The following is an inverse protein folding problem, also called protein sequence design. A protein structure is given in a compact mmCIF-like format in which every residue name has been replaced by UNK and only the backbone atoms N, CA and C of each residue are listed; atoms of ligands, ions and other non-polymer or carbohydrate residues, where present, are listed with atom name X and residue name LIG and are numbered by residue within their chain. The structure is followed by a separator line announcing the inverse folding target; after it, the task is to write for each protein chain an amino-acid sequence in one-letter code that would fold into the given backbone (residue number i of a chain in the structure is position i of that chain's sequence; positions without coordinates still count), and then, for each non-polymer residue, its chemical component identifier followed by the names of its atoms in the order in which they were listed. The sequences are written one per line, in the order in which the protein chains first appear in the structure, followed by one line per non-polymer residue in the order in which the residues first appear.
data_IF_752046879421
#
_entry.id   IF_752046879421
#
_cell.length_a   1.000
_cell.length_b   1.000
_cell.length_c   1.000
_cell.angle_alpha   90.00
_cell.angle_beta   90.00
_cell.angle_gamma   90.00
#
_symmetry.space_group_name_H-M   'P 1'
#
loop_
_entity.id
_entity.type
_entity.pdbx_description
1 polymer ?
#
# COMPACT_ATOMS: atom_id res chain seq x y z
N UNK A 1 16.64 -18.70 17.20
CA UNK A 1 15.40 -17.62 16.80
C UNK A 1 15.07 -17.67 15.94
N UNK A 2 13.63 -17.75 15.16
CA UNK A 2 13.10 -17.61 13.97
C UNK A 2 13.84 -16.46 13.08
N UNK A 3 14.13 -15.72 12.24
CA UNK A 3 14.87 -14.68 11.49
C UNK A 3 13.24 -13.91 11.27
N UNK A 4 13.20 -12.66 11.50
CA UNK A 4 11.95 -11.79 11.60
C UNK A 4 11.40 -11.73 9.77
N UNK A 5 10.87 -11.22 9.46
CA UNK A 5 10.54 -11.32 8.07
C UNK A 5 10.68 -10.04 7.63
N UNK A 6 11.27 -9.72 7.10
CA UNK A 6 11.69 -8.32 6.47
C UNK A 6 10.71 -7.75 5.19
N UNK A 7 10.21 -6.42 5.43
CA UNK A 7 8.76 -5.93 4.61
C UNK A 7 9.50 -4.70 4.19
N UNK A 8 9.29 -4.56 2.74
CA UNK A 8 9.92 -3.26 2.11
C UNK A 8 8.18 -2.46 2.01
N UNK A 9 7.71 -1.45 2.18
CA UNK A 9 6.88 -0.71 2.35
C UNK A 9 6.68 0.82 1.16
N UNK A 10 5.60 0.42 -0.30
CA UNK A 10 5.96 0.84 -0.93
C UNK A 10 4.55 2.45 -1.06
N UNK A 11 5.43 3.37 -1.11
CA UNK A 11 4.74 4.52 -1.32
C UNK A 11 4.34 5.94 -2.49
N UNK A 12 3.68 6.48 -2.46
CA UNK A 12 3.85 7.92 -3.34
C UNK A 12 3.65 9.00 -2.95
N UNK A 13 2.90 8.95 -1.65
CA UNK A 13 2.33 10.35 -1.31
C UNK A 13 2.70 10.40 0.36
N UNK A 14 1.49 11.14 0.94
CA UNK A 14 1.65 11.06 1.87
C UNK A 14 1.85 10.27 3.23
N UNK A 15 1.95 9.08 3.22
CA UNK A 15 2.18 8.13 3.89
C UNK A 15 1.15 8.14 5.07
N UNK A 16 0.21 7.77 5.48
CA UNK A 16 -0.38 7.43 6.44
C UNK A 16 -0.74 6.44 6.40
N UNK A 17 -0.85 5.22 5.98
CA UNK A 17 -0.64 3.87 5.78
C UNK A 17 0.76 3.83 6.19
N UNK A 18 1.68 3.82 5.86
CA UNK A 18 3.04 3.80 5.89
C UNK A 18 3.27 3.97 7.55
N UNK A 19 2.87 5.10 7.93
CA UNK A 19 2.52 5.74 9.70
C UNK A 19 1.84 4.62 10.64
N UNK A 20 0.57 3.94 10.01
CA UNK A 20 0.17 3.09 10.99
C UNK A 20 0.76 1.80 10.94
N UNK A 21 1.69 0.99 10.28
CA UNK A 21 2.50 0.67 10.20
C UNK A 21 4.08 0.65 11.32
N UNK A 22 4.50 1.86 11.06
CA UNK A 22 5.65 1.98 11.87
C UNK A 22 5.27 2.39 13.11
N UNK A 23 3.80 3.01 13.45
CA UNK A 23 3.39 2.78 14.89
C UNK A 23 2.71 1.70 15.51
N UNK A 24 2.18 0.67 14.41
CA UNK A 24 2.20 -1.02 15.07
C UNK A 24 3.71 -1.49 15.60
N UNK A 25 4.65 -1.37 14.56
CA UNK A 25 5.83 -1.50 14.65
C UNK A 25 6.39 -1.38 16.15
N UNK A 26 6.38 -0.45 16.54
CA UNK A 26 6.81 0.28 17.78
C UNK A 26 6.05 0.58 18.60
N UNK A 27 4.71 0.02 18.62
CA UNK A 27 3.88 -1.15 19.40
C UNK A 27 3.88 -2.44 19.83
N UNK A 28 4.82 -3.28 18.92
CA UNK A 28 5.30 -4.54 18.71
C UNK A 28 4.34 -5.17 18.68
N UNK A 29 3.66 -4.79 17.71
CA UNK A 29 2.29 -5.52 16.89
C UNK A 29 2.40 -6.04 15.98
N UNK A 30 3.62 -6.35 15.60
CA UNK A 30 4.53 -6.90 14.77
C UNK A 30 5.79 -7.66 15.32
N UNK A 31 5.39 -8.67 15.59
CA UNK A 31 6.47 -9.67 16.58
C UNK A 31 6.88 -10.48 15.38
N UNK A 32 6.79 -10.94 14.21
CA UNK A 32 7.81 -11.58 13.45
C UNK A 32 8.00 -10.49 12.18
N UNK A 33 7.51 -9.76 12.18
CA UNK A 33 8.08 -8.49 10.46
C UNK A 33 8.66 -7.59 11.33
N UNK A 34 9.45 -6.71 10.45
CA UNK A 34 9.98 -5.49 10.58
C UNK A 34 10.12 -5.03 9.35
N UNK A 35 9.73 -3.48 9.16
CA UNK A 35 10.18 -2.38 8.14
C UNK A 35 11.17 -2.40 7.75
N UNK A 36 11.93 -3.11 7.16
CA UNK A 36 13.39 -3.14 6.55
C UNK A 36 13.37 -2.13 5.85
N UNK A 37 12.72 -1.23 4.63
CA UNK A 37 12.92 -0.58 3.75
C UNK A 37 11.73 0.26 3.30
N UNK A 38 11.96 1.64 3.31
CA UNK A 38 10.77 2.37 2.90
C UNK A 38 10.83 2.62 0.93
N UNK A 39 10.11 2.42 -0.22
CA UNK A 39 10.35 2.64 -1.07
C UNK A 39 9.37 3.47 -1.83
N UNK A 40 9.69 4.82 -2.08
CA UNK A 40 8.75 5.72 -2.54
C UNK A 40 9.24 6.04 -4.37
N UNK A 41 7.68 6.43 -4.73
CA UNK A 41 8.13 6.22 -6.32
C UNK A 41 7.77 7.66 -6.88
N UNK A 42 8.15 8.56 -5.68
CA UNK A 42 8.21 10.10 -5.65
C UNK A 42 8.99 10.84 -5.11
N UNK A 43 10.08 11.62 -5.36
CA UNK A 43 11.29 11.94 -4.50
C UNK A 43 10.61 12.97 -3.60
N UNK A 44 9.45 13.81 -3.72
CA UNK A 44 8.89 14.93 -2.56
C UNK A 44 7.90 14.07 -1.72
N UNK A 45 7.75 12.95 -1.79
CA UNK A 45 6.51 12.18 -1.10
C UNK A 45 6.91 12.30 0.72
N UNK A 46 5.89 12.71 1.28
CA UNK A 46 6.11 12.97 2.77
C UNK A 46 6.26 11.93 3.30
N UNK A 47 5.85 10.67 3.00
CA UNK A 47 6.25 9.15 3.49
C UNK A 47 7.55 9.26 3.77
N UNK A 48 8.84 9.40 3.14
CA UNK A 48 9.80 9.50 3.00
C UNK A 48 10.68 10.34 4.11
N UNK A 49 9.59 11.30 4.93
CA UNK A 49 10.10 11.72 6.30
C UNK A 49 9.93 10.86 6.95
N UNK A 50 8.47 10.88 7.06
CA UNK A 50 8.26 9.45 7.97
C UNK A 50 8.86 8.36 8.62
N UNK A 51 9.43 7.45 7.66
CA UNK A 51 10.34 6.85 7.09
C UNK A 51 11.56 7.22 7.97
N UNK A 52 12.68 8.19 7.99
CA UNK A 52 13.44 8.96 8.30
C UNK A 52 13.20 9.36 9.93
N UNK A 53 12.00 9.77 10.07
CA UNK A 53 11.79 9.97 11.36
C UNK A 53 11.78 8.74 12.63
N UNK A 54 11.08 7.28 12.06
CA UNK A 54 11.22 6.12 12.33
C UNK A 54 12.05 5.68 12.27
N UNK A 55 13.64 5.76 11.70
CA UNK A 55 14.88 5.22 11.35
C UNK A 55 15.13 4.07 10.36
N UNK A 56 13.89 4.26 9.63
CA UNK A 56 14.05 3.22 8.39
C UNK A 56 14.55 3.53 7.46
N UNK A 57 15.21 2.79 6.55
CA UNK A 57 15.95 3.04 5.26
C UNK A 57 14.38 3.33 4.12
N UNK A 58 15.45 4.50 3.68
CA UNK A 58 14.35 4.82 2.04
C UNK A 58 14.67 5.41 1.29
N UNK A 59 14.68 5.04 0.06
CA UNK A 59 14.67 5.12 -1.02
C UNK A 59 13.69 5.36 -2.00
N UNK A 60 14.23 6.20 -3.08
CA UNK A 60 13.66 6.61 -4.09
C UNK A 60 13.69 6.11 -5.11
N UNK A 61 12.78 5.46 -6.15
CA UNK A 61 13.12 4.92 -7.52
C UNK A 61 11.48 6.05 -8.14
N UNK A 62 11.93 6.45 -9.08
CA UNK A 62 10.81 7.41 -9.81
C UNK A 62 10.54 6.81 -10.83
N UNK A 63 8.81 7.00 -10.63
CA UNK A 63 7.92 6.31 -11.93
C UNK A 63 7.96 6.88 -13.21
N UNK A 64 8.95 8.04 -13.54
CA UNK A 64 9.07 8.51 -14.71
C UNK A 64 10.32 7.70 -15.07
N UNK A 65 10.53 6.67 -14.79
CA UNK A 65 11.61 5.89 -15.57
C UNK A 65 10.50 4.48 -16.46
N UNK A 66 11.30 4.35 -17.70
CA UNK A 66 10.31 3.52 -18.07
C UNK A 66 10.62 2.24 -17.23
N UNK A 67 9.12 1.52 -17.32
CA UNK A 67 9.38 0.40 -16.48
C UNK A 67 9.84 -0.63 -16.61
N UNK A 68 10.78 -1.30 -17.48
CA UNK A 68 11.78 -2.23 -16.97
C UNK A 68 12.87 -1.64 -16.07
N UNK A 69 13.11 -0.74 -16.63
CA UNK A 69 14.03 0.14 -15.48
C UNK A 69 13.95 0.52 -14.25
N UNK A 70 12.55 0.57 -13.70
CA UNK A 70 11.91 1.07 -12.68
C UNK A 70 11.80 0.24 -11.79
N UNK A 71 11.17 -0.99 -12.67
CA UNK A 71 11.15 -2.40 -11.86
C UNK A 71 12.66 -3.04 -11.30
N UNK A 72 13.26 -3.08 -12.29
CA UNK A 72 14.87 -2.99 -11.73
C UNK A 72 15.44 -2.65 -10.97
N UNK A 73 15.19 -1.16 -10.57
CA UNK A 73 16.07 -0.69 -9.80
C UNK A 73 15.36 -1.08 -8.54
N UNK A 74 14.10 -0.99 -8.24
CA UNK A 74 13.41 -1.83 -7.17
C UNK A 74 13.63 -3.40 -6.65
N UNK A 75 14.10 -4.30 -7.76
CA UNK A 75 14.48 -5.38 -7.27
C UNK A 75 15.42 -5.43 -6.96
N UNK A 76 16.78 -4.70 -7.15
CA UNK A 76 18.44 -4.62 -6.80
C UNK A 76 18.08 -3.81 -5.25
N UNK A 77 16.98 -3.09 -4.89
CA UNK A 77 16.84 -2.53 -3.60
C UNK A 77 16.26 -3.96 -2.97
N UNK A 78 15.07 -4.62 -2.96
CA UNK A 78 14.59 -5.87 -2.56
C UNK A 78 15.61 -6.85 -2.21
N UNK A 79 16.75 -7.21 -3.08
CA UNK A 79 17.49 -8.19 -2.45
C UNK A 79 19.05 -7.74 -2.09
N UNK A 80 19.13 -6.08 -2.14
CA UNK A 80 20.13 -5.95 -0.90
C UNK A 80 19.66 -5.29 0.37
N UNK A 81 17.84 -5.29 0.62
CA UNK A 81 17.69 -5.46 1.69
C UNK A 81 17.21 -6.80 2.43
N UNK A 82 17.17 -7.47 1.29
CA UNK A 82 16.71 -9.05 2.13
C UNK A 82 15.39 -9.15 1.97
N UNK A 83 14.21 -8.27 1.51
CA UNK A 83 12.97 -8.24 1.43
C UNK A 83 12.19 -9.11 1.23
N UNK A 84 11.78 -10.36 1.88
CA UNK A 84 10.76 -11.16 2.04
C UNK A 84 9.35 -10.60 1.40
N UNK A 85 8.31 -9.84 1.81
CA UNK A 85 7.11 -9.32 1.56
C UNK A 85 7.32 -7.95 1.55
N UNK A 86 6.52 -7.66 0.31
CA UNK A 86 6.34 -6.34 -0.08
C UNK A 86 4.36 -5.88 0.18
N UNK A 87 4.19 -4.32 1.11
CA UNK A 87 3.07 -4.03 1.06
C UNK A 87 2.94 -2.45 0.08
N UNK A 88 2.27 -2.51 -0.26
CA UNK A 88 1.48 -1.08 -0.81
C UNK A 88 0.55 -0.70 -0.29
N UNK A 89 1.42 0.47 0.25
CA UNK A 89 0.47 1.51 0.92
C UNK A 89 0.56 2.94 0.22
N UNK A 90 -0.46 3.27 -0.61
CA UNK A 90 -0.55 4.29 -1.53
C UNK A 90 0.14 4.27 -2.32
N UNK A 91 0.67 3.15 -2.85
CA UNK A 91 1.48 3.69 -4.02
C UNK A 91 0.63 3.47 -5.36
N UNK A 92 1.17 4.75 -6.21
CA UNK A 92 0.33 4.35 -7.35
C UNK A 92 0.78 3.75 -8.47
N UNK A 93 2.50 3.39 -8.50
CA UNK A 93 2.29 3.18 -9.68
C UNK A 93 1.98 1.65 -10.21
N UNK A 94 1.79 1.22 -11.26
CA UNK A 94 1.81 -0.20 -11.83
C UNK A 94 2.80 -1.03 -11.57
N UNK A 95 2.73 -2.60 -11.47
CA UNK A 95 3.63 -3.44 -11.18
C UNK A 95 3.45 -4.18 -12.06
N UNK A 96 4.46 -4.98 -13.29
CA UNK A 96 3.85 -5.47 -14.46
C UNK A 96 4.09 -7.03 -14.26
N UNK A 97 2.96 -7.71 -14.96
CA UNK A 97 2.67 -8.86 -14.52
C UNK A 97 4.30 -9.90 -14.76
N UNK A 98 5.17 -9.52 -15.41
CA UNK A 98 6.71 -10.09 -15.00
C UNK A 98 6.88 -9.80 -13.34
N UNK A 99 7.25 -8.36 -12.83
CA UNK A 99 7.35 -8.50 -11.47
C UNK A 99 6.53 -9.07 -10.48
N UNK A 100 5.12 -9.07 -10.84
CA UNK A 100 4.52 -9.94 -9.54
C UNK A 100 4.73 -11.10 -10.10
N UNK A 101 4.95 -11.89 -10.85
CA UNK A 101 5.25 -13.06 -10.83
C UNK A 101 6.00 -13.76 -10.26
N UNK A 102 7.31 -13.03 -10.15
CA UNK A 102 8.23 -13.04 -9.17
C UNK A 102 8.01 -12.89 -7.55
N UNK A 103 7.12 -12.57 -7.36
CA UNK A 103 6.37 -12.09 -5.38
C UNK A 103 5.29 -12.91 -5.46
N UNK A 104 4.92 -14.32 -5.97
CA UNK A 104 3.63 -14.66 -5.48
C UNK A 104 3.50 -14.78 -3.93
N UNK A 105 2.40 -14.34 -3.28
CA UNK A 105 1.74 -14.34 -2.15
C UNK A 105 2.67 -13.82 -1.77
N UNK A 106 3.42 -12.67 -1.85
CA UNK A 106 4.18 -12.13 -1.40
C UNK A 106 4.27 -10.18 -1.72
N UNK A 107 3.10 -9.84 -1.89
CA UNK A 107 2.93 -8.69 -2.46
C UNK A 107 1.25 -8.56 -1.65
N UNK A 108 1.43 -7.32 -1.11
CA UNK A 108 0.33 -7.04 -0.09
C UNK A 108 -0.09 -5.50 -0.58
N UNK A 109 -2.07 -5.59 -0.56
CA UNK A 109 -2.52 -3.81 -1.09
C UNK A 109 -3.62 -3.44 0.04
N UNK A 110 -3.07 -2.56 0.37
CA UNK A 110 -4.60 -2.36 1.27
C UNK A 110 -5.42 -1.04 0.27
N UNK A 111 -7.12 -1.75 -0.14
CA UNK A 111 -7.82 -0.96 -1.07
C UNK A 111 -8.79 -0.05 -0.45
N UNK A 112 -9.56 1.19 -0.21
CA UNK A 112 -9.74 1.65 0.34
C UNK A 112 -11.61 1.68 -0.19
N UNK A 113 -12.00 0.38 -0.06
CA UNK A 113 -13.17 0.01 -0.62
C UNK A 113 -13.29 -1.71 -0.49
N UNK A 114 -14.84 -1.98 -0.06
CA UNK A 114 -14.89 -3.67 0.16
C UNK A 114 -14.63 -3.81 -1.58
N UNK A 115 -13.92 -4.84 -1.91
CA UNK A 115 -13.59 -5.33 -2.97
C UNK A 115 -14.60 -6.65 -3.44
N UNK A 116 -16.17 -6.68 -4.33
CA UNK A 116 -15.40 -6.21 -5.48
C UNK A 116 -15.80 -4.59 -6.12
N UNK A 117 -16.29 -4.11 -5.05
CA UNK A 117 -17.12 -2.71 -5.21
C UNK A 117 -15.87 -1.87 -5.37
N UNK A 118 -15.96 -0.49 -6.53
CA UNK A 118 -14.85 0.68 -6.43
C UNK A 118 -14.03 0.26 -6.34
N UNK A 119 -13.16 -0.78 -7.10
CA UNK A 119 -11.71 -1.30 -7.06
C UNK A 119 -11.61 -1.03 -8.59
N UNK A 120 -10.40 -1.21 -9.11
CA UNK A 120 -9.79 -1.74 -10.77
C UNK A 120 -9.18 -0.33 -10.82
N UNK A 121 -8.78 -0.08 -12.28
CA UNK A 121 -8.28 0.51 -12.93
C UNK A 121 -8.94 1.91 -12.78
N UNK A 122 -8.23 3.36 -12.28
CA UNK A 122 -8.42 4.97 -12.19
C UNK A 122 -9.50 4.53 -10.70
N UNK A 123 -9.68 3.78 -9.68
CA UNK A 123 -10.03 3.72 -8.42
C UNK A 123 -8.93 3.47 -7.80
N UNK A 124 -8.29 5.00 -7.29
CA UNK A 124 -7.56 4.83 -6.14
C UNK A 124 -7.53 6.43 -5.42
N UNK A 125 -7.07 6.84 -4.05
CA UNK A 125 -7.07 7.80 -3.01
C UNK A 125 -9.18 8.18 -3.04
N UNK A 126 -8.87 9.50 -3.18
CA UNK A 126 -10.51 9.85 -3.15
C UNK A 126 -11.33 9.82 -3.97
N UNK A 127 -11.15 9.41 -5.21
CA UNK A 127 -12.31 8.95 -6.01
C UNK A 127 -12.64 7.89 -5.68
N UNK A 128 -11.64 6.64 -4.73
CA UNK A 128 -12.89 5.81 -4.76
C UNK A 128 -14.17 6.15 -3.43
N UNK A 129 -13.54 6.62 -2.81
CA UNK A 129 -14.75 7.49 -1.89
C UNK A 129 -15.72 8.33 -2.66
N UNK A 130 -15.84 9.49 -3.52
CA UNK A 130 -16.48 10.21 -4.33
C UNK A 130 -17.28 8.81 -5.19
N UNK A 131 -16.35 8.42 -5.60
CA UNK A 131 -17.66 7.00 -6.12
C UNK A 131 -18.73 6.15 -5.15
N UNK A 132 -18.23 5.98 -4.13
CA UNK A 132 -18.69 5.33 -2.90
C UNK A 132 -20.08 6.41 -2.75
N UNK A 133 -20.18 7.37 -2.24
CA UNK A 133 -20.65 8.48 -1.92
C UNK A 133 -21.40 9.04 -3.19
N UNK A 134 -21.79 8.53 -4.14
CA UNK A 134 -22.30 9.28 -5.06
C UNK A 134 -23.02 8.19 -5.79
N UNK A 135 -22.83 6.91 -5.54
CA UNK A 135 -23.72 5.71 -5.70
C UNK A 135 -24.49 5.43 -4.44
N UNK A 136 -24.37 6.48 -2.98
CA UNK A 136 -25.26 6.30 -2.08
C UNK A 136 -25.27 4.72 -1.41
N UNK A 137 -23.96 4.21 -1.41
CA UNK A 137 -23.83 2.76 -0.59
C UNK A 137 -24.39 3.20 0.75
N UNK A 138 -24.49 2.49 1.98
CA UNK A 138 -24.81 2.76 3.13
C UNK A 138 -23.20 2.07 3.87
N UNK A 139 -22.81 1.41 3.32
CA UNK A 139 -21.57 0.49 4.10
C UNK A 139 -20.19 0.84 3.22
N UNK A 140 -19.29 0.82 3.51
CA UNK A 140 -17.96 0.70 2.28
C UNK A 140 -17.54 0.43 3.54
N UNK A 141 -15.86 0.71 3.29
CA UNK A 141 -14.61 0.01 4.08
C UNK A 141 -13.14 -0.64 3.39
N UNK A 142 -12.10 -0.94 3.88
CA UNK A 142 -11.26 -1.51 3.31
C UNK A 142 -11.30 -3.06 3.25
N UNK A 143 -9.95 -3.24 1.70
CA UNK A 143 -9.71 -4.60 1.78
C UNK A 143 -7.95 -4.92 1.78
N UNK A 144 -7.49 -5.76 2.82
CA UNK A 144 -6.11 -6.29 1.79
C UNK A 144 -6.35 -7.52 1.61
N UNK A 145 -5.62 -7.78 0.16
CA UNK A 145 -5.44 -8.54 -0.49
C UNK A 145 -4.35 -8.80 -1.22
N UNK A 146 -4.18 -9.85 -1.75
CA UNK A 146 -2.42 -9.77 -2.34
C UNK A 146 -2.89 -9.66 -3.60
N UNK A 147 -1.46 -8.84 -4.27
CA UNK A 147 -1.12 -8.29 -5.45
C UNK A 147 -1.12 -9.38 -6.86
N UNK A 148 -1.86 -9.37 -7.60
CA UNK A 148 -1.36 -10.12 -9.44
C UNK A 148 -1.07 -9.56 -10.17
N UNK A 149 -1.38 -9.80 -11.19
CA UNK A 149 -1.40 -8.90 -12.59
C UNK A 149 -2.58 -8.05 -12.83
N UNK A 150 -3.75 -8.44 -12.28
CA UNK A 150 -5.00 -7.67 -12.39
C UNK A 150 -5.32 -6.75 -11.34
N UNK A 151 -5.28 -5.24 -11.64
CA UNK A 151 -5.49 -4.75 -10.61
C UNK A 151 -6.68 -4.69 -9.64
N UNK A 152 -6.09 -4.48 -8.19
CA UNK A 152 -6.96 -5.28 -6.69
C UNK A 152 -7.87 -6.91 -7.32
N UNK A 153 -7.06 -7.40 -8.70
CA UNK A 153 -7.82 -8.59 -8.54
C UNK A 153 -7.36 -9.92 -7.96
N UNK A 154 -6.44 -9.87 -7.00
CA UNK A 154 -5.62 -10.64 -6.08
C UNK A 154 -6.48 -11.57 -5.05
N UNK A 155 -6.02 -12.47 -4.44
CA UNK A 155 -6.89 -13.33 -3.23
C UNK A 155 -6.98 -11.96 -2.44
N UNK A 156 -8.25 -12.18 -1.56
CA UNK A 156 -8.78 -11.16 -0.75
C UNK A 156 -8.33 -11.96 0.34
N UNK A 157 -7.47 -11.29 1.63
CA UNK A 157 -6.82 -11.97 2.63
C UNK A 157 -8.02 -11.29 4.12
N UNK A 158 -8.37 -10.09 4.15
CA UNK A 158 -9.36 -9.47 5.33
C UNK A 158 -9.99 -8.49 4.44
N UNK A 159 -11.25 -7.89 5.07
CA UNK A 159 -11.96 -6.87 4.48
C UNK A 159 -12.69 -6.29 5.80
N UNK A 160 -12.22 -4.95 6.50
CA UNK A 160 -13.16 -4.23 7.57
C UNK A 160 -14.32 -3.59 6.68
N UNK A 161 -15.57 -3.52 7.16
CA UNK A 161 -16.68 -2.32 6.75
C UNK A 161 -16.87 -1.05 7.37
N UNK A 162 -17.21 -0.17 6.87
CA UNK A 162 -17.17 0.76 7.78
C UNK A 162 -18.65 1.47 7.07
N UNK A 163 -19.49 1.86 8.51
CA UNK A 163 -20.79 2.59 7.94
C UNK A 163 -20.62 4.12 7.34
N UNK A 164 -21.55 4.48 6.09
CA UNK A 164 -21.22 5.67 5.92
C UNK A 164 -22.32 6.50 6.74
N UNK A 165 -21.55 7.70 6.93
CA UNK A 165 -22.92 8.79 7.84
C UNK A 165 -23.68 9.28 7.52
N UNK A 166 -24.32 10.24 7.70
CA UNK A 166 -25.16 11.65 6.81
C UNK A 166 -24.23 12.48 7.04
N UNK A 167 -23.90 13.56 5.89
CA UNK A 167 -22.72 14.31 5.85
C UNK A 167 -21.46 13.89 5.38
N UNK A 168 -21.03 12.46 5.49
CA UNK A 168 -19.71 12.11 4.98
C UNK A 168 -19.17 12.70 3.51
N UNK A 169 -18.07 13.91 3.70
CA UNK A 169 -17.16 13.94 2.82
C UNK A 169 -16.11 12.86 2.12
N UNK A 170 -15.90 12.82 0.78
CA UNK A 170 -14.86 12.49 -0.12
C UNK A 170 -13.52 12.42 1.43
N UNK A 171 -13.39 13.30 1.68
CA UNK A 171 -12.07 14.25 3.12
C UNK A 171 -12.12 13.52 4.14
N UNK A 172 -13.62 13.69 4.56
CA UNK A 172 -14.17 12.83 6.18
C UNK A 172 -14.07 11.16 5.97
N UNK A 173 -14.47 10.65 4.81
CA UNK A 173 -14.79 9.24 4.94
C UNK A 173 -13.02 8.12 5.24
N UNK A 174 -12.38 8.92 4.37
CA UNK A 174 -10.66 8.00 4.52
C UNK A 174 -10.28 7.81 5.85
N UNK A 175 -10.87 8.82 6.89
CA UNK A 175 -10.09 8.71 8.32
C UNK A 175 -10.70 7.29 8.92
N UNK A 176 -11.97 7.08 8.90
CA UNK A 176 -12.55 5.81 9.22
C UNK A 176 -12.08 4.74 8.48
N UNK A 177 -11.88 4.35 6.94
CA UNK A 177 -12.03 3.42 6.12
C UNK A 177 -10.31 2.63 6.42
N UNK A 178 -9.40 4.15 6.93
CA UNK A 178 -7.75 3.67 6.50
C UNK A 178 -7.48 3.69 8.04
#
# INVERSE_FOLDING_TARGET
MLSRVRIAVFVSGGGTNLQALLDAQTRGELPHGEIALVVSSQAGAYALERAKTANVPARTVPSSLIQQDFESAIEQLLAAYRIDVIVLAGFLSILSENFTKKWPRRILNVHPSLIPSFCGRGMYGLRVHEAALARGVKVTGATVHFVNEIPDGGEILLQKAVEIEPGDTPEVLPRRVM
#
